data_IF_245191674728
#
_entry.id   IF_245191674728
#
_cell.length_a   1.000
_cell.length_b   1.000
_cell.length_c   1.000
_cell.angle_alpha   90.00
_cell.angle_beta   90.00
_cell.angle_gamma   90.00
#
_symmetry.space_group_name_H-M   'P 1'
#
loop_
_entity.id
_entity.type
_entity.pdbx_description
1 polymer ?
#
# COMPACT_ATOMS: atom_id res chain seq x y z
N UNK A 1 -12.12 1.58 16.30
CA UNK A 1 -11.65 0.28 17.01
C UNK A 1 -9.99 0.45 16.15
N UNK A 2 -9.62 0.46 15.28
CA UNK A 2 -9.18 0.84 14.20
C UNK A 2 -7.98 2.19 14.82
N UNK A 3 -8.37 3.35 15.15
CA UNK A 3 -7.62 4.33 15.78
C UNK A 3 -7.19 3.91 16.97
N UNK A 4 -7.93 3.66 18.39
CA UNK A 4 -8.02 2.68 19.41
C UNK A 4 -6.40 2.15 19.26
N UNK A 5 -6.67 0.75 18.40
CA UNK A 5 -5.41 0.04 18.06
C UNK A 5 -4.28 0.19 17.70
N UNK A 6 -4.24 1.60 16.63
CA UNK A 6 -3.24 2.36 16.60
C UNK A 6 -2.59 2.66 17.38
N UNK A 7 -3.13 3.91 18.34
CA UNK A 7 -2.72 4.36 19.75
C UNK A 7 -2.02 3.55 20.32
N UNK A 8 -2.71 2.63 20.92
CA UNK A 8 -2.10 1.20 22.02
C UNK A 8 -0.81 1.25 20.90
N UNK A 9 -0.34 1.34 19.84
CA UNK A 9 1.40 0.42 19.88
C UNK A 9 2.28 1.93 19.91
N UNK A 10 1.98 2.75 20.64
CA UNK A 10 2.66 3.79 21.09
C UNK A 10 3.65 4.27 20.01
N UNK A 11 3.60 4.21 18.57
CA UNK A 11 3.88 5.13 17.60
C UNK A 11 3.29 6.27 17.40
N UNK A 12 4.08 7.43 16.74
CA UNK A 12 3.09 8.61 16.55
C UNK A 12 2.67 8.56 14.95
N UNK A 13 1.43 8.63 14.86
CA UNK A 13 0.06 8.76 13.86
C UNK A 13 0.29 10.47 12.87
N UNK A 14 0.74 9.97 12.03
CA UNK A 14 0.57 11.10 10.51
C UNK A 14 -0.48 10.65 10.23
N UNK A 15 -1.76 11.60 9.54
CA UNK A 15 -2.69 11.84 8.36
C UNK A 15 -2.04 12.15 7.37
N UNK A 16 -2.11 11.72 6.14
CA UNK A 16 -1.71 12.45 4.69
C UNK A 16 -2.81 11.73 3.36
N UNK A 17 -2.73 12.76 2.76
CA UNK A 17 -3.63 12.45 1.29
C UNK A 17 -2.26 12.26 0.22
N UNK A 18 -3.19 11.04 -0.77
CA UNK A 18 -2.36 10.80 -1.70
C UNK A 18 -2.95 11.96 -2.97
N UNK A 19 -3.86 12.53 -2.86
CA UNK A 19 -4.04 13.81 -4.12
C UNK A 19 -3.27 14.76 -4.02
N UNK A 20 -2.04 15.12 -4.38
CA UNK A 20 -1.11 16.31 -4.32
C UNK A 20 -2.17 17.53 -5.01
N UNK A 21 -3.17 17.81 -5.37
CA UNK A 21 -3.39 19.28 -5.87
C UNK A 21 -3.13 19.44 -6.92
N UNK A 22 -3.83 20.89 -7.39
CA UNK A 22 -2.95 21.82 -8.81
C UNK A 22 -3.80 20.79 -10.06
N UNK A 23 -3.65 22.29 -10.92
CA UNK A 23 -3.93 21.97 -12.54
C UNK A 23 -2.90 22.37 -13.02
N UNK A 24 -2.53 21.81 -13.98
CA UNK A 24 -1.28 21.85 -15.05
C UNK A 24 0.05 21.70 -14.50
N UNK A 25 0.75 20.44 -14.01
CA UNK A 25 1.72 20.31 -13.52
C UNK A 25 2.25 19.91 -14.30
N UNK A 26 3.54 20.50 -14.73
CA UNK A 26 4.59 20.00 -15.40
C UNK A 26 5.51 18.59 -14.79
N UNK A 27 5.92 18.12 -15.36
CA UNK A 27 6.82 16.58 -15.26
C UNK A 27 7.52 17.04 -13.99
N UNK A 28 8.51 18.11 -13.84
CA UNK A 28 9.39 18.52 -12.90
C UNK A 28 8.85 18.19 -11.50
N UNK A 29 7.39 19.10 -11.70
CA UNK A 29 6.74 19.04 -10.23
C UNK A 29 6.06 18.02 -10.21
N UNK A 30 5.48 17.25 -10.77
CA UNK A 30 5.30 15.75 -11.00
C UNK A 30 6.20 14.79 -10.04
N UNK A 31 7.49 15.02 -10.69
CA UNK A 31 8.51 14.06 -9.86
C UNK A 31 8.74 14.31 -9.03
N UNK A 32 8.84 15.79 -8.28
CA UNK A 32 9.14 16.20 -7.09
C UNK A 32 8.21 15.68 -6.12
N UNK A 33 6.57 15.72 -6.50
CA UNK A 33 5.67 15.03 -5.71
C UNK A 33 5.43 14.01 -5.56
N UNK A 34 5.72 13.04 -6.34
CA UNK A 34 6.13 11.55 -6.25
C UNK A 34 7.06 11.36 -5.03
N UNK A 35 8.28 12.01 -5.20
CA UNK A 35 9.55 11.66 -4.75
C UNK A 35 9.43 12.24 -3.05
N UNK A 36 8.37 12.98 -3.22
CA UNK A 36 8.48 13.87 -1.23
C UNK A 36 7.39 12.64 -1.28
N UNK A 37 6.15 12.06 -1.70
CA UNK A 37 5.00 11.40 -1.30
C UNK A 37 6.22 9.77 -0.79
N UNK A 38 6.84 10.00 -1.82
CA UNK A 38 7.43 8.27 -1.64
C UNK A 38 8.37 8.15 0.11
N UNK A 39 9.19 9.20 -0.46
CA UNK A 39 9.87 9.32 1.33
C UNK A 39 9.12 9.92 2.15
N UNK A 40 8.27 10.69 2.38
CA UNK A 40 7.24 9.99 3.08
C UNK A 40 6.51 8.88 3.87
N UNK A 41 6.38 8.01 2.85
CA UNK A 41 5.90 6.90 3.11
C UNK A 41 6.65 5.83 3.33
N UNK A 42 8.06 5.64 3.12
CA UNK A 42 9.26 5.17 3.35
C UNK A 42 9.66 5.56 5.09
N UNK A 43 9.15 6.65 5.29
CA UNK A 43 9.56 7.03 6.45
C UNK A 43 9.04 6.23 7.54
N UNK A 44 7.76 6.11 7.48
CA UNK A 44 6.66 5.29 8.14
C UNK A 44 6.79 3.89 8.70
N UNK A 45 6.11 3.44 9.68
CA UNK A 45 6.37 1.94 10.21
C UNK A 45 6.05 0.94 9.41
N UNK A 46 4.38 1.50 9.18
CA UNK A 46 3.74 0.92 9.15
C UNK A 46 2.31 1.89 8.40
N UNK A 47 1.87 1.68 7.38
CA UNK A 47 0.47 2.60 6.45
C UNK A 47 -0.39 1.85 6.68
N UNK A 48 -1.36 2.50 6.93
CA UNK A 48 -3.32 2.20 7.27
C UNK A 48 -3.66 2.51 6.18
N UNK A 49 -4.35 1.72 5.33
CA UNK A 49 -5.08 3.02 4.24
C UNK A 49 -6.54 2.57 3.66
N UNK A 50 -7.18 2.95 2.79
CA UNK A 50 -8.23 2.36 2.72
C UNK A 50 -8.40 2.92 0.68
N UNK A 51 -7.03 3.14 0.65
CA UNK A 51 -6.74 4.01 -1.01
C UNK A 51 -5.86 3.07 -1.38
N UNK A 52 -6.80 2.63 -3.02
CA UNK A 52 -5.88 2.27 -3.79
C UNK A 52 -4.21 2.34 -4.60
N UNK A 53 -3.99 3.93 -4.21
CA UNK A 53 -2.59 4.60 -4.41
C UNK A 53 -2.05 4.62 -3.17
N UNK A 54 -2.58 4.09 -1.71
CA UNK A 54 -1.85 4.08 -0.75
C UNK A 54 -1.20 2.65 -0.54
N UNK A 55 -1.80 1.75 -1.39
CA UNK A 55 -1.39 0.51 -1.23
C UNK A 55 -0.31 0.48 -2.66
N UNK A 56 -0.50 0.88 -3.58
CA UNK A 56 1.11 1.28 -4.34
C UNK A 56 1.89 1.90 -4.08
N UNK A 57 2.02 2.96 -3.53
CA UNK A 57 3.26 3.66 -2.84
C UNK A 57 3.42 2.89 -2.01
N UNK A 58 2.45 2.14 -0.81
CA UNK A 58 3.69 1.27 0.04
C UNK A 58 4.88 0.66 -0.47
N UNK A 59 4.25 -0.19 -1.61
CA UNK A 59 4.35 -1.65 -2.24
C UNK A 59 6.18 -0.42 -2.87
N UNK A 60 5.93 0.56 -3.60
CA UNK A 60 7.28 1.04 -4.07
C UNK A 60 8.10 1.76 -3.01
N UNK A 61 7.71 2.00 -2.38
CA UNK A 61 8.11 2.21 -1.11
C UNK A 61 9.11 1.56 -0.26
N UNK A 62 8.38 0.10 -0.45
CA UNK A 62 8.72 -0.54 0.41
C UNK A 62 8.43 -0.89 2.10
N UNK A 63 7.40 -0.31 1.80
CA UNK A 63 6.48 0.38 3.43
C UNK A 63 5.65 -0.91 3.88
N UNK A 64 5.86 -1.38 4.82
CA UNK A 64 4.29 -2.37 5.50
C UNK A 64 3.01 -1.64 5.36
N UNK A 65 2.09 -2.46 4.80
CA UNK A 65 0.81 -2.14 4.58
C UNK A 65 -0.53 -2.42 5.05
N UNK A 66 -0.97 -1.90 5.55
CA UNK A 66 -2.31 -2.83 6.44
C UNK A 66 -3.48 -1.97 5.49
N UNK A 67 -4.29 -2.31 4.60
CA UNK A 67 -5.17 -2.24 3.62
C UNK A 67 -6.84 -2.67 4.24
N UNK A 68 -7.58 -1.47 4.30
CA UNK A 68 -9.13 -1.34 4.48
C UNK A 68 -9.78 -1.52 3.63
N UNK A 69 -10.76 -2.56 3.96
CA UNK A 69 -12.00 -2.05 2.74
C UNK A 69 -12.70 -1.30 2.86
N UNK A 70 -12.99 -0.95 1.51
CA UNK A 70 -14.57 -0.05 1.12
C UNK A 70 -15.08 -0.16 -0.08
N UNK A 71 -16.46 0.29 -0.42
CA UNK A 71 -16.95 -0.10 -1.38
C UNK A 71 -17.15 -0.09 -2.70
N UNK A 72 -15.92 -0.24 -3.40
CA UNK A 72 -15.32 0.10 -4.48
C UNK A 72 -15.03 -1.16 -5.37
N UNK A 73 -14.39 -2.16 -4.17
CA UNK A 73 -13.89 -3.60 -4.22
C UNK A 73 -12.31 -3.57 -5.15
N UNK A 74 -12.13 -2.34 -6.22
CA UNK A 74 -11.10 -2.38 -6.71
C UNK A 74 -9.67 -2.91 -5.82
N UNK A 75 -9.84 -2.43 -4.56
CA UNK A 75 -8.87 -2.42 -4.04
C UNK A 75 -8.21 -3.83 -3.68
N UNK A 76 -9.60 -4.72 -3.13
CA UNK A 76 -9.60 -5.95 -2.78
C UNK A 76 -9.10 -7.10 -3.59
N UNK A 77 -9.77 -6.90 -5.03
CA UNK A 77 -9.38 -7.16 -6.49
C UNK A 77 -8.11 -7.17 -6.51
N UNK A 78 -7.65 -5.78 -6.64
CA UNK A 78 -6.39 -5.47 -7.16
C UNK A 78 -5.23 -6.48 -6.02
N UNK A 79 -5.40 -6.26 -5.02
CA UNK A 79 -4.98 -7.44 -3.68
C UNK A 79 -4.67 -8.73 -3.77
N UNK A 80 -5.70 -9.48 -4.63
CA UNK A 80 -6.13 -10.82 -4.54
C UNK A 80 -5.44 -11.21 -6.14
N UNK A 81 -5.59 -10.48 -7.36
CA UNK A 81 -5.43 -10.93 -8.19
C UNK A 81 -3.96 -10.92 -8.71
N UNK A 82 -2.97 -9.48 -7.90
CA UNK A 82 -2.01 -9.13 -8.14
C UNK A 82 -0.86 -9.20 -7.31
N UNK A 83 -1.42 -9.46 -6.14
CA UNK A 83 -0.85 -8.86 -4.63
C UNK A 83 -0.80 -10.02 -3.67
N UNK A 84 -1.41 -10.87 -4.01
CA UNK A 84 -1.84 -12.02 -3.43
C UNK A 84 -0.55 -12.72 -2.37
N UNK A 85 -0.38 -12.63 -1.22
CA UNK A 85 0.75 -13.14 0.10
C UNK A 85 1.81 -12.16 -0.41
N UNK A 86 1.81 -11.11 -0.73
CA UNK A 86 2.76 -10.66 -0.43
C UNK A 86 3.15 -9.79 0.81
N UNK A 87 4.80 -10.57 1.39
CA UNK A 87 4.72 -10.04 2.76
C UNK A 87 4.86 -9.16 3.59
N UNK A 88 4.40 -7.97 3.10
CA UNK A 88 4.35 -6.28 3.43
C UNK A 88 2.96 -5.77 3.60
N UNK A 89 1.98 -6.75 2.98
CA UNK A 89 0.89 -6.53 2.24
C UNK A 89 -0.29 -7.21 2.85
N UNK A 90 -1.20 -6.79 3.94
CA UNK A 90 -2.63 -7.25 4.60
C UNK A 90 -3.88 -6.67 3.71
N UNK A 91 -4.48 -7.09 3.57
CA UNK A 91 -5.76 -6.87 3.31
C UNK A 91 -6.98 -7.17 4.83
N UNK A 92 -7.52 -6.45 5.69
CA UNK A 92 -7.69 -6.94 6.42
C UNK A 92 -9.52 -7.01 5.74
N UNK A 93 -10.10 -8.15 5.64
CA UNK A 93 -11.58 -8.42 5.42
C UNK A 93 -12.34 -8.53 6.70
N UNK A 94 -13.77 -7.50 6.15
CA UNK A 94 -14.55 -7.36 7.02
C UNK A 94 -15.00 -8.29 8.91
N UNK A 95 -14.87 -8.93 8.73
CA UNK A 95 -14.99 -10.27 9.56
C UNK A 95 -14.16 -10.57 10.39
N UNK A 96 -12.48 -9.75 9.91
CA UNK A 96 -11.59 -10.01 10.76
C UNK A 96 -11.18 -9.07 11.49
N UNK A 97 -11.92 -7.59 11.49
CA UNK A 97 -11.64 -6.33 12.18
C UNK A 97 -11.30 -6.69 13.91
N UNK A 98 -12.41 -7.42 14.01
CA UNK A 98 -11.88 -7.99 15.81
C UNK A 98 -10.22 -8.32 15.67
N UNK A 99 -9.41 -8.74 14.84
CA UNK A 99 -8.00 -8.95 14.96
C UNK A 99 -6.89 -7.67 14.42
N UNK A 100 -7.22 -6.90 14.23
CA UNK A 100 -6.88 -5.88 13.88
C UNK A 100 -5.35 -5.66 14.18
N UNK A 101 -5.55 -5.43 15.83
CA UNK A 101 -3.84 -6.16 16.63
C UNK A 101 -3.26 -6.32 16.45
N UNK A 102 -3.46 -7.61 16.22
CA UNK A 102 -2.68 -8.41 15.69
C UNK A 102 -2.24 -9.03 14.39
N UNK A 103 -2.71 -7.85 13.52
CA UNK A 103 -2.49 -7.76 12.07
C UNK A 103 -1.38 -7.16 12.19
N UNK A 104 -1.70 -5.32 13.28
CA UNK A 104 -0.64 -4.24 13.36
C UNK A 104 0.64 -4.87 13.60
N UNK A 105 0.23 -5.49 14.68
CA UNK A 105 1.60 -6.30 15.08
C UNK A 105 2.67 -7.13 14.24
N UNK A 106 2.04 -7.91 13.67
CA UNK A 106 2.45 -9.07 12.53
C UNK A 106 3.59 -7.96 11.77
N UNK A 107 2.62 -6.87 10.67
CA UNK A 107 3.15 -6.18 10.01
C UNK A 107 4.45 -5.29 10.34
N UNK A 108 4.53 -4.71 11.72
CA UNK A 108 5.18 -4.28 12.26
C UNK A 108 6.72 -4.20 12.98
N UNK A 109 6.29 -5.90 12.40
CA UNK A 109 8.04 -6.79 12.43
C UNK A 109 8.32 -7.20 11.46
N UNK A 110 7.30 -6.92 10.27
CA UNK A 110 8.36 -7.08 8.87
C UNK A 110 8.86 -5.86 8.55
N UNK A 111 10.28 -5.99 7.80
CA UNK A 111 11.46 -5.22 7.92
C UNK A 111 10.78 -4.10 6.00
N UNK A 112 11.24 -3.21 6.72
CA UNK A 112 10.73 -2.48 4.85
C UNK A 112 11.68 -3.11 3.67
N UNK A 113 11.10 -3.28 2.76
CA UNK A 113 11.81 -3.97 1.47
C UNK A 113 12.94 -2.38 0.76
N UNK A 114 13.67 -2.72 -0.18
CA UNK A 114 13.89 -2.01 -1.04
C UNK A 114 13.18 -0.71 -2.23
N UNK A 115 13.74 -0.06 -2.65
CA UNK A 115 12.93 0.80 -3.38
C UNK A 115 12.92 0.88 -5.28
N UNK A 116 14.01 -0.52 -5.27
CA UNK A 116 14.27 -1.35 -6.39
C UNK A 116 13.61 -2.70 -6.71
N UNK A 117 13.10 -3.29 -5.41
CA UNK A 117 12.05 -4.40 -5.26
C UNK A 117 10.75 -4.41 -6.06
N UNK A 118 10.71 -5.10 -6.98
CA UNK A 118 9.83 -5.32 -7.55
C UNK A 118 8.36 -5.57 -6.97
N UNK A 119 7.11 -5.18 -6.77
CA UNK A 119 6.08 -5.73 -5.93
C UNK A 119 5.42 -6.75 -6.37
N UNK A 120 5.93 -7.23 -7.66
CA UNK A 120 5.13 -7.93 -8.09
C UNK A 120 5.96 -9.04 -9.40
N UNK A 121 5.87 -10.56 -9.06
CA UNK A 121 6.87 -11.26 -9.68
C UNK A 121 6.30 -11.54 -11.23
N UNK A 122 6.63 -10.88 -12.06
CA UNK A 122 6.05 -10.95 -13.97
C UNK A 122 5.95 -12.06 -14.09
N UNK A 123 6.15 -13.52 -13.32
CA UNK A 123 6.49 -14.75 -14.37
C UNK A 123 4.86 -14.98 -13.77
N UNK A 124 4.03 -14.31 -12.56
CA UNK A 124 2.54 -15.12 -12.56
C UNK A 124 1.70 -14.02 -13.57
N UNK A 125 1.93 -13.24 -13.83
CA UNK A 125 1.30 -12.60 -15.02
C UNK A 125 1.67 -13.09 -16.88
N UNK A 126 2.00 -14.42 -17.18
CA UNK A 126 2.55 -14.82 -18.27
C UNK A 126 1.47 -14.93 -19.40
N UNK A 127 0.06 -14.75 -18.71
CA UNK A 127 -1.18 -14.54 -19.97
C UNK A 127 -1.50 -13.18 -19.76
N UNK A 128 -1.31 -12.38 -19.52
CA UNK A 128 -1.23 -11.12 -19.66
C UNK A 128 -0.49 -10.42 -20.89
N UNK A 129 0.97 -11.05 -20.75
CA UNK A 129 2.20 -11.17 -21.23
C UNK A 129 1.23 -11.96 -22.46
N UNK A 130 0.88 -12.69 -22.65
CA UNK A 130 0.16 -13.25 -24.04
C UNK A 130 -0.81 -12.58 -24.65
N UNK A 131 -1.70 -11.66 -23.92
CA UNK A 131 -2.84 -11.12 -24.45
C UNK A 131 -2.20 -9.80 -24.97
N UNK A 132 -1.67 -8.80 -24.65
CA UNK A 132 -0.50 -7.83 -24.87
C UNK A 132 0.04 -8.10 -26.40
N UNK A 133 0.71 -9.66 -26.85
CA UNK A 133 1.34 -10.09 -27.92
C UNK A 133 0.16 -10.21 -29.15
N UNK A 134 -0.91 -10.59 -28.64
CA UNK A 134 -1.94 -10.68 -29.65
C UNK A 134 -2.61 -9.38 -30.05
N UNK A 135 -2.37 -8.54 -30.23
CA UNK A 135 -2.79 -7.51 -30.68
C UNK A 135 -1.72 -6.47 -31.35
#
# INVERSE_FOLDING_TARGET
MIDKALADTGYQIEKTDTHAGGSQLDEAHCTKLLTDKLSQFRAAKLVVTDRLHGMILCLLSGTPCLVLPNANHKIRQTQLDWLGGHPRLVFLELEEIADIATFIDSLLSVPHGTMDESPVDIAEYDDLKKALVAI
#
